data_IF_176365120262
#
_entry.id   IF_176365120262
#
_cell.length_a   1.000
_cell.length_b   1.000
_cell.length_c   1.000
_cell.angle_alpha   90.00
_cell.angle_beta   90.00
_cell.angle_gamma   90.00
#
_symmetry.space_group_name_H-M   'P 1'
#
loop_
_entity.id
_entity.type
_entity.pdbx_description
1 polymer ?
#
# COMPACT_ATOMS: atom_id res chain seq x y z
N UNK A 1 -11.83 23.47 -12.98
CA UNK A 1 -10.86 22.81 -12.67
C UNK A 1 -10.71 22.76 -10.77
N UNK A 2 -10.65 21.30 -10.69
CA UNK A 2 -10.98 20.72 -9.28
C UNK A 2 -9.67 19.96 -9.07
N UNK A 3 -8.88 19.83 -7.79
CA UNK A 3 -8.11 18.99 -7.21
C UNK A 3 -8.73 17.77 -6.33
N UNK A 4 -8.27 16.50 -5.84
CA UNK A 4 -8.70 15.53 -5.26
C UNK A 4 -8.47 16.25 -3.64
N UNK A 5 -9.31 16.50 -2.44
CA UNK A 5 -9.20 16.49 -1.47
C UNK A 5 -7.79 15.40 -0.84
N UNK A 6 -6.40 15.74 -0.18
CA UNK A 6 -5.67 15.02 0.11
C UNK A 6 -6.15 14.42 1.69
N UNK A 7 -6.77 13.39 1.79
CA UNK A 7 -7.12 12.43 2.98
C UNK A 7 -6.23 11.41 3.24
N UNK A 8 -5.51 11.48 4.41
CA UNK A 8 -4.82 10.30 4.51
C UNK A 8 -5.11 8.91 4.28
N UNK A 9 -4.22 8.00 3.82
CA UNK A 9 -4.68 6.91 2.90
C UNK A 9 -5.35 5.83 3.60
N UNK A 10 -5.05 5.77 4.91
CA UNK A 10 -5.99 5.04 6.27
C UNK A 10 -7.06 5.57 6.32
N UNK A 11 -7.24 6.74 6.66
CA UNK A 11 -9.33 6.92 6.88
C UNK A 11 -9.89 6.52 5.33
N UNK A 12 -9.11 6.72 4.44
CA UNK A 12 -9.60 6.81 3.09
C UNK A 12 -9.85 5.19 3.03
N UNK A 13 -9.53 4.33 3.41
CA UNK A 13 -9.82 2.66 3.40
C UNK A 13 -10.50 2.32 4.41
N UNK A 14 -10.36 3.05 5.22
CA UNK A 14 -11.25 2.50 6.63
C UNK A 14 -12.98 2.90 6.22
N UNK A 15 -12.99 3.95 5.48
CA UNK A 15 -14.19 4.61 4.83
C UNK A 15 -14.63 3.89 3.90
N UNK A 16 -13.85 3.95 3.35
CA UNK A 16 -14.75 3.35 1.67
C UNK A 16 -14.81 1.47 2.00
N UNK A 17 -14.15 0.15 2.78
CA UNK A 17 -14.10 -0.05 3.35
C UNK A 17 -15.68 -0.51 3.87
N UNK A 18 -16.49 0.51 4.67
CA UNK A 18 -17.81 0.07 4.89
C UNK A 18 -18.86 0.55 3.74
N UNK A 19 -18.29 0.93 3.14
CA UNK A 19 -19.10 1.76 1.41
C UNK A 19 -20.11 0.45 0.95
N UNK A 20 -20.45 -0.05 0.96
CA UNK A 20 -21.23 -1.14 0.86
C UNK A 20 -21.90 -0.82 -0.87
N UNK A 21 -22.21 -1.99 -1.71
CA UNK A 21 -21.88 -1.63 -3.35
C UNK A 21 -21.28 -0.92 -3.73
N UNK A 22 -19.90 -0.11 -3.78
CA UNK A 22 -19.12 0.28 -4.34
C UNK A 22 -17.69 -0.68 -4.31
N UNK A 23 -17.43 -0.68 -5.61
CA UNK A 23 -16.82 -1.80 -6.09
C UNK A 23 -15.43 -0.92 -5.62
N UNK A 24 -14.83 0.04 -4.97
CA UNK A 24 -13.65 0.58 -4.33
C UNK A 24 -14.00 -0.32 -3.18
N UNK A 25 -14.96 -0.92 -2.45
CA UNK A 25 -15.15 -1.84 -1.24
C UNK A 25 -13.99 -2.58 -1.30
N UNK A 26 -14.05 -3.55 -2.39
CA UNK A 26 -13.13 -4.59 -2.09
C UNK A 26 -11.47 -4.32 -2.40
N UNK A 27 -11.38 -3.41 -3.28
CA UNK A 27 -9.73 -2.73 -2.86
C UNK A 27 -9.76 -2.27 -1.86
N UNK A 28 -10.30 -1.16 -0.92
CA UNK A 28 -10.12 -1.37 0.58
C UNK A 28 -9.89 -1.85 1.57
N UNK A 29 -10.32 -2.91 1.13
CA UNK A 29 -10.33 -4.35 2.17
C UNK A 29 -9.00 -5.32 2.07
N UNK A 30 -8.64 -4.85 0.62
CA UNK A 30 -7.09 -5.50 0.32
C UNK A 30 -6.22 -4.73 0.56
N UNK A 31 -6.27 -2.73 0.54
CA UNK A 31 -5.09 -2.76 1.41
C UNK A 31 -5.40 -2.69 2.62
N UNK A 32 -6.57 -2.75 3.50
CA UNK A 32 -6.06 -2.93 4.96
C UNK A 32 -6.05 -4.42 5.28
N UNK A 33 -5.99 -5.33 4.69
CA UNK A 33 -5.10 -6.86 4.76
C UNK A 33 -3.79 -6.42 4.78
N UNK A 34 -3.34 -5.88 3.49
CA UNK A 34 -2.10 -5.70 3.53
C UNK A 34 -1.49 -4.83 4.43
N UNK A 35 -2.16 -4.19 5.05
CA UNK A 35 -1.15 -3.43 6.15
C UNK A 35 -1.35 -4.04 7.50
N UNK A 36 -2.39 -4.62 7.54
CA UNK A 36 -2.63 -5.77 8.29
C UNK A 36 -1.14 -6.85 8.53
N UNK A 37 -0.98 -7.32 7.48
CA UNK A 37 -0.37 -8.46 7.03
C UNK A 37 1.48 -8.17 7.33
N UNK A 38 1.24 -6.57 6.89
CA UNK A 38 2.51 -5.91 7.04
C UNK A 38 2.71 -5.87 8.28
N UNK A 39 2.31 -5.12 9.71
CA UNK A 39 1.90 -5.06 10.61
C UNK A 39 2.03 -6.76 11.75
N UNK A 40 1.74 -7.22 11.27
CA UNK A 40 1.65 -8.52 11.79
C UNK A 40 3.16 -9.26 11.74
N UNK A 41 3.25 -9.38 13.05
CA UNK A 41 5.01 -10.27 13.14
C UNK A 41 4.78 -11.38 12.64
N UNK A 42 4.21 -11.90 11.66
CA UNK A 42 4.36 -12.99 10.77
C UNK A 42 6.23 -13.31 10.33
N UNK A 43 6.85 -14.07 11.05
CA UNK A 43 7.88 -14.57 10.67
C UNK A 43 8.95 -13.68 9.25
N UNK A 44 9.16 -12.45 9.47
CA UNK A 44 9.69 -11.77 7.99
C UNK A 44 10.23 -12.19 6.87
N UNK A 45 9.00 -12.79 5.97
CA UNK A 45 9.21 -13.85 4.62
C UNK A 45 8.92 -12.67 3.98
N UNK A 46 9.96 -12.60 3.35
CA UNK A 46 9.97 -11.44 2.05
C UNK A 46 8.73 -12.06 1.11
N UNK A 47 8.02 -13.25 0.91
CA UNK A 47 6.82 -13.49 0.12
C UNK A 47 6.25 -12.74 0.71
N UNK A 48 5.46 -12.41 2.25
CA UNK A 48 4.64 -11.89 2.79
C UNK A 48 4.71 -10.38 2.78
N UNK A 49 6.40 -9.95 2.62
CA UNK A 49 5.97 -8.46 2.53
C UNK A 49 5.56 -8.22 0.90
N UNK A 50 6.08 -8.57 -0.08
CA UNK A 50 5.94 -8.53 -1.42
C UNK A 50 4.50 -8.42 -1.07
N UNK A 51 3.46 -9.48 -0.91
CA UNK A 51 2.06 -9.79 -0.81
C UNK A 51 1.60 -8.49 -0.29
N UNK A 52 2.00 -8.14 0.30
CA UNK A 52 1.41 -7.17 2.01
C UNK A 52 1.42 -5.57 0.69
N UNK A 53 3.00 -5.67 0.10
CA UNK A 53 3.07 -4.53 -0.99
C UNK A 53 1.90 -4.73 -1.77
N UNK A 54 1.71 -5.52 -2.42
CA UNK A 54 0.82 -5.59 -4.04
C UNK A 54 -1.05 -5.27 -3.36
N UNK A 55 -1.00 -6.04 -1.86
CA UNK A 55 -2.58 -5.46 -1.58
C UNK A 55 -2.45 -4.50 -1.00
N UNK A 56 -1.72 -3.39 -0.93
CA UNK A 56 -1.34 -1.63 -0.20
C UNK A 56 -1.58 -1.08 -1.51
N UNK A 57 -1.21 -1.63 -2.51
CA UNK A 57 -0.63 -0.83 -4.03
C UNK A 57 -2.24 -0.88 -4.82
N UNK A 58 -2.69 -2.10 -4.53
CA UNK A 58 -3.92 -2.35 -4.59
C UNK A 58 -5.77 -1.24 -5.37
N UNK A 59 -5.91 -0.68 -4.16
CA UNK A 59 -6.87 0.53 -4.21
C UNK A 59 -6.20 1.84 -4.95
N UNK A 60 -4.63 1.98 -4.57
CA UNK A 60 -4.13 3.02 -5.67
C UNK A 60 -4.41 3.18 -6.65
N UNK A 61 -4.21 1.62 -7.30
CA UNK A 61 -3.90 1.72 -8.89
C UNK A 61 -5.34 1.65 -8.94
N UNK A 62 -6.56 0.58 -8.57
CA UNK A 62 -7.82 1.17 -9.08
C UNK A 62 -8.17 2.58 -9.20
N UNK A 63 -7.84 3.33 -7.94
CA UNK A 63 -8.38 5.03 -8.11
C UNK A 63 -7.96 5.90 -9.73
N UNK A 64 -6.37 4.93 -9.76
CA UNK A 64 -6.11 6.24 -11.04
C UNK A 64 -6.23 5.54 -12.71
N UNK A 65 -7.03 3.82 -12.31
CA UNK A 65 -7.25 3.35 -13.25
C UNK A 65 -9.25 4.16 -13.84
N UNK A 66 -9.58 4.15 -12.19
CA UNK A 66 -10.89 4.89 -12.35
C UNK A 66 -11.24 6.36 -12.33
N UNK A 67 -10.42 7.25 -11.95
CA UNK A 67 -10.59 8.49 -12.19
C UNK A 67 -9.17 8.90 -13.14
N UNK A 68 -9.91 9.79 -14.08
CA UNK A 68 -8.89 10.97 -15.13
C UNK A 68 -7.41 10.87 -14.46
N UNK A 69 -6.28 10.94 -14.92
CA UNK A 69 -4.87 11.03 -14.29
C UNK A 69 -4.80 12.59 -14.11
N UNK A 70 -5.19 13.37 -14.80
CA UNK A 70 -5.00 15.15 -14.77
C UNK A 70 -5.37 15.33 -12.93
N UNK A 71 -6.39 14.68 -12.52
CA UNK A 71 -6.84 14.90 -10.81
C UNK A 71 -5.60 14.32 -9.97
N UNK A 72 -4.57 13.28 -10.67
CA UNK A 72 -3.81 13.26 -9.89
C UNK A 72 -2.43 14.15 -10.02
N UNK A 73 -2.69 15.39 -10.81
CA UNK A 73 -1.14 15.83 -11.65
C UNK A 73 -0.51 17.08 -10.39
N UNK A 74 -0.69 16.42 -8.75
CA UNK A 74 -0.49 17.63 -8.19
C UNK A 74 0.64 16.80 -7.20
N UNK A 75 1.60 17.56 -6.50
CA UNK A 75 2.63 17.52 -5.68
C UNK A 75 2.05 16.17 -4.29
N UNK A 76 0.83 17.39 -4.23
CA UNK A 76 0.63 16.42 -2.44
C UNK A 76 0.31 14.95 -2.61
N UNK A 77 -0.22 14.52 -3.67
CA UNK A 77 -0.27 13.00 -4.06
C UNK A 77 0.97 12.34 -4.70
N UNK A 78 1.56 12.72 -5.85
CA UNK A 78 2.65 12.20 -5.90
C UNK A 78 3.83 12.24 -5.18
N UNK A 79 3.88 13.30 -4.39
CA UNK A 79 5.29 13.05 -3.65
C UNK A 79 5.05 11.80 -2.20
N UNK A 80 3.79 12.14 -1.79
CA UNK A 80 3.71 10.41 -0.87
C UNK A 80 3.66 8.92 -1.52
N UNK A 81 2.59 9.30 -3.00
CA UNK A 81 2.80 8.00 -3.56
C UNK A 81 4.48 7.34 -3.47
N UNK A 82 5.04 8.11 -4.24
CA UNK A 82 6.47 8.32 -4.74
C UNK A 82 7.70 7.44 -3.43
N UNK A 83 7.19 8.08 -2.32
CA UNK A 83 7.77 7.62 -0.92
C UNK A 83 7.44 6.59 -0.53
N UNK A 84 6.17 6.24 -0.38
CA UNK A 84 5.47 5.03 0.29
C UNK A 84 6.12 3.99 -1.18
N UNK A 85 6.24 4.01 -2.15
CA UNK A 85 6.50 2.85 -3.54
C UNK A 85 8.18 2.72 -2.87
N UNK A 86 9.54 3.86 -3.04
CA UNK A 86 10.46 4.25 -2.64
C UNK A 86 10.85 3.05 -1.19
N UNK A 87 10.56 3.44 -0.39
CA UNK A 87 10.36 3.28 0.78
C UNK A 87 9.95 1.52 1.04
N UNK A 88 9.08 1.48 0.50
CA UNK A 88 8.93 0.16 0.60
C UNK A 88 9.51 -0.65 -0.48
N UNK A 89 9.76 -0.71 -1.39
CA UNK A 89 10.84 -1.48 -2.25
C UNK A 89 11.65 -1.10 -1.26
N UNK A 90 12.87 -0.42 -0.50
CA UNK A 90 13.52 -0.40 -0.28
C UNK A 90 13.68 -1.28 1.44
N UNK A 91 12.49 -1.59 1.92
CA UNK A 91 11.86 -2.76 2.71
C UNK A 91 11.98 -3.96 2.67
N UNK A 92 11.35 -4.47 1.17
CA UNK A 92 11.57 -5.80 0.45
C UNK A 92 12.65 -5.98 0.61
N UNK A 93 14.27 -5.10 -0.05
CA UNK A 93 15.32 -5.71 -0.70
C UNK A 93 16.06 -5.82 1.51
N UNK A 94 16.10 -4.95 2.02
CA UNK A 94 16.43 -5.16 3.31
C UNK A 94 15.77 -6.81 4.02
N UNK A 95 14.81 -7.03 3.70
CA UNK A 95 13.82 -8.45 4.52
C UNK A 95 14.82 -9.38 3.48
N UNK A 96 14.86 -9.24 2.13
CA UNK A 96 15.49 -10.27 1.33
C UNK A 96 17.25 -10.78 1.68
N UNK A 97 17.77 -9.46 2.23
CA UNK A 97 19.25 -10.07 2.45
C UNK A 97 19.32 -10.24 3.78
N UNK A 98 17.97 -9.92 4.94
CA UNK A 98 18.69 -10.19 6.47
C UNK A 98 18.32 -11.89 6.47
N UNK A 99 17.51 -12.48 5.25
CA UNK A 99 17.24 -13.81 5.50
C UNK A 99 18.82 -14.87 4.24
N UNK A 100 19.13 -13.98 4.14
CA UNK A 100 20.47 -15.07 3.34
C UNK A 100 21.68 -14.98 4.50
N UNK A 101 21.59 -14.24 5.41
CA UNK A 101 22.54 -14.30 6.32
C UNK A 101 22.36 -15.43 7.68
N UNK A 102 22.74 -16.54 7.49
CA UNK A 102 22.32 -17.68 7.96
C UNK A 102 22.22 -16.96 9.37
N UNK A 103 21.27 -17.69 10.44
CA UNK A 103 21.22 -17.52 12.05
C UNK A 103 22.29 -18.21 12.29
N UNK A 104 23.45 -17.52 12.70
CA UNK A 104 24.73 -18.09 13.62
C UNK A 104 23.65 -18.04 14.78
N UNK A 105 23.21 -19.33 15.46
CA UNK A 105 23.00 -19.56 16.80
C UNK A 105 24.24 -19.64 17.81
N UNK A 106 24.97 -19.12 18.38
CA UNK A 106 26.02 -19.22 19.22
C UNK A 106 25.58 -19.50 19.92
#
# INVERSE_FOLDING_TARGET
MGQMIGLPFIFWLLFTAFDFWNIEQIFAVLGLLGIILNVTRWKNKVSITILSFMLMLSPIISRIIQISTEKFNYLAFKIPLFLFIACYLIFIILNAVKREKPDVSL
#
